data_IF_561948280777
#
_entry.id   IF_561948280777
#
_cell.length_a   1.000
_cell.length_b   1.000
_cell.length_c   1.000
_cell.angle_alpha   90.00
_cell.angle_beta   90.00
_cell.angle_gamma   90.00
#
_symmetry.space_group_name_H-M   'P 1'
#
loop_
_entity.id
_entity.type
_entity.pdbx_description
1 polymer ?
#
# COMPACT_ATOMS: atom_id res chain seq x y z
N UNK A 1 -6.93 -45.36 -54.42
CA UNK A 1 -7.29 -44.79 -53.39
C UNK A 1 -6.20 -44.53 -52.36
N UNK A 2 -6.17 -43.02 -52.56
CA UNK A 2 -5.88 -42.18 -51.92
C UNK A 2 -6.25 -41.72 -50.78
N UNK A 3 -5.45 -41.37 -49.38
CA UNK A 3 -4.41 -41.08 -49.33
C UNK A 3 -4.84 -40.40 -48.15
N UNK A 4 -4.37 -40.36 -47.20
CA UNK A 4 -4.47 -39.91 -45.73
C UNK A 4 -3.42 -40.09 -44.22
N UNK A 5 -2.42 -39.79 -44.75
CA UNK A 5 -1.11 -39.54 -43.90
C UNK A 5 0.15 -38.53 -43.99
N UNK A 6 0.10 -37.61 -45.04
CA UNK A 6 0.52 -36.59 -45.05
C UNK A 6 0.17 -35.06 -44.17
N UNK A 7 -1.01 -34.96 -43.93
CA UNK A 7 -1.36 -33.83 -43.54
C UNK A 7 -1.50 -33.80 -42.07
N UNK A 8 -1.36 -34.57 -41.58
CA UNK A 8 -1.24 -34.36 -40.12
C UNK A 8 0.46 -34.00 -39.07
N UNK A 9 1.63 -34.62 -40.11
CA UNK A 9 3.00 -34.30 -39.86
C UNK A 9 3.25 -32.74 -40.64
N UNK A 10 2.82 -32.37 -41.21
CA UNK A 10 2.96 -31.36 -42.18
C UNK A 10 1.91 -30.40 -40.92
N UNK A 11 0.41 -30.42 -40.88
CA UNK A 11 0.08 -29.53 -39.69
C UNK A 11 1.06 -28.84 -38.62
N UNK A 12 1.54 -30.40 -37.74
CA UNK A 12 2.09 -30.30 -36.72
C UNK A 12 3.63 -29.28 -37.21
N UNK A 13 4.06 -29.36 -38.16
CA UNK A 13 5.52 -28.67 -38.56
C UNK A 13 5.14 -27.39 -39.06
N UNK A 14 4.20 -27.01 -39.50
CA UNK A 14 3.08 -25.40 -39.66
C UNK A 14 2.98 -24.99 -38.45
N UNK A 15 2.22 -25.43 -37.59
CA UNK A 15 2.09 -25.06 -36.34
C UNK A 15 3.33 -24.74 -35.40
N UNK A 16 4.17 -25.26 -35.25
CA UNK A 16 5.58 -25.20 -34.73
C UNK A 16 6.29 -23.93 -35.63
N UNK A 17 6.41 -23.63 -36.58
CA UNK A 17 6.85 -22.41 -37.44
C UNK A 17 5.71 -21.62 -37.48
N UNK A 18 4.77 -21.58 -37.33
CA UNK A 18 3.94 -20.39 -36.51
C UNK A 18 3.94 -19.69 -35.26
N UNK A 19 4.47 -20.90 -34.10
CA UNK A 19 4.96 -20.62 -32.77
C UNK A 19 5.67 -20.97 -32.62
N UNK A 20 6.81 -19.86 -33.31
CA UNK A 20 8.57 -19.80 -32.94
C UNK A 20 8.38 -19.08 -31.48
N UNK A 21 8.49 -19.73 -30.80
CA UNK A 21 8.44 -19.72 -29.09
C UNK A 21 10.17 -18.74 -28.97
N UNK A 22 10.19 -17.21 -29.26
CA UNK A 22 10.47 -16.61 -28.60
C UNK A 22 9.92 -16.22 -27.23
N UNK A 23 10.97 -15.78 -26.49
CA UNK A 23 11.02 -15.49 -25.26
C UNK A 23 9.77 -14.67 -24.78
N UNK A 24 8.27 -14.91 -24.49
CA UNK A 24 7.71 -13.89 -24.23
C UNK A 24 8.11 -13.65 -22.84
N UNK A 25 8.69 -12.19 -23.10
CA UNK A 25 8.70 -11.59 -22.01
C UNK A 25 7.31 -11.28 -20.55
N UNK A 26 7.16 -11.95 -20.05
CA UNK A 26 6.02 -12.30 -19.61
C UNK A 26 5.08 -10.47 -18.93
N UNK A 27 6.42 -9.49 -18.69
CA UNK A 27 5.96 -8.42 -18.60
C UNK A 27 5.38 -7.44 -20.00
N UNK A 28 5.68 -7.96 -20.91
CA UNK A 28 4.85 -7.35 -22.21
C UNK A 28 3.36 -7.83 -22.24
N UNK A 29 3.15 -9.03 -22.02
CA UNK A 29 1.77 -9.45 -22.60
C UNK A 29 0.46 -9.16 -21.95
N UNK A 30 0.43 -8.71 -20.59
CA UNK A 30 -1.01 -7.63 -19.99
C UNK A 30 -0.71 -6.48 -20.49
N UNK A 31 0.26 -5.38 -20.42
CA UNK A 31 0.13 -4.65 -20.88
C UNK A 31 -0.15 -4.06 -22.62
N UNK A 32 0.43 -5.13 -22.99
CA UNK A 32 -0.38 -5.48 -24.66
C UNK A 32 -1.83 -5.73 -24.67
N UNK A 33 -2.02 -6.20 -24.05
CA UNK A 33 -3.88 -6.56 -23.76
C UNK A 33 -4.47 -5.18 -23.62
N UNK A 34 -4.12 -4.72 -22.29
CA UNK A 34 -4.58 -3.50 -21.89
C UNK A 34 -4.48 -2.51 -23.54
N UNK A 35 -3.82 -2.00 -24.08
CA UNK A 35 -3.33 -0.99 -25.07
C UNK A 35 -4.08 -1.50 -26.47
N UNK A 36 -4.39 -3.25 -26.67
CA UNK A 36 -5.68 -3.14 -27.65
C UNK A 36 -7.10 -3.02 -26.84
N UNK A 37 -7.03 -3.21 -25.68
CA UNK A 37 -8.24 -3.04 -25.40
C UNK A 37 -8.87 -1.59 -25.07
N UNK A 38 -8.01 -0.76 -25.71
CA UNK A 38 -8.08 0.97 -25.34
C UNK A 38 -8.18 0.94 -27.06
N UNK A 39 -7.32 0.70 -27.69
CA UNK A 39 -7.60 0.64 -29.52
C UNK A 39 -9.38 0.36 -29.90
N UNK A 40 -9.68 -0.85 -29.06
CA UNK A 40 -10.90 -1.43 -29.31
C UNK A 40 -12.07 -0.44 -29.15
N UNK A 41 -12.01 0.18 -27.52
CA UNK A 41 -12.54 1.06 -27.24
C UNK A 41 -12.37 2.47 -27.83
N UNK A 42 -11.79 3.04 -28.47
CA UNK A 42 -11.73 4.01 -29.18
C UNK A 42 -11.95 3.76 -30.89
N UNK A 43 -12.07 2.60 -31.19
CA UNK A 43 -12.83 2.02 -32.53
C UNK A 43 -13.83 2.36 -32.41
N UNK A 44 -14.49 1.82 -31.49
CA UNK A 44 -16.15 1.80 -31.28
C UNK A 44 -16.84 3.30 -31.20
N UNK A 45 -16.01 4.25 -30.86
CA UNK A 45 -16.59 5.96 -30.59
C UNK A 45 -16.66 6.73 -31.85
N UNK A 46 -17.06 6.30 -32.82
CA UNK A 46 -17.52 6.66 -34.36
C UNK A 46 -19.06 7.48 -34.12
N UNK A 47 -19.77 6.72 -32.84
CA UNK A 47 -20.87 6.90 -32.91
C UNK A 47 -21.66 7.96 -31.28
N UNK A 48 -20.63 8.04 -30.84
CA UNK A 48 -20.97 9.08 -29.55
C UNK A 48 -21.92 10.35 -29.95
N UNK A 49 -23.53 10.39 -30.44
CA UNK A 49 -24.15 11.13 -30.61
C UNK A 49 -24.78 11.94 -29.79
N UNK A 50 -24.95 11.03 -28.19
CA UNK A 50 -25.86 10.92 -27.60
C UNK A 50 -25.98 11.62 -26.19
N UNK A 51 -26.01 12.56 -25.65
CA UNK A 51 -25.57 12.79 -24.74
C UNK A 51 -25.83 12.37 -23.24
N UNK A 52 -26.62 11.43 -23.58
CA UNK A 52 -27.49 10.52 -21.94
C UNK A 52 -27.09 9.66 -21.27
N UNK A 53 -26.19 9.09 -21.66
CA UNK A 53 -25.09 8.11 -21.50
C UNK A 53 -23.95 8.86 -19.64
N UNK A 54 -24.90 9.40 -18.87
CA UNK A 54 -24.01 10.11 -17.53
C UNK A 54 -22.70 9.06 -17.09
N UNK A 55 -21.70 9.43 -17.63
CA UNK A 55 -20.54 8.88 -16.96
C UNK A 55 -20.90 9.48 -15.31
N UNK A 56 -21.16 8.77 -14.31
CA UNK A 56 -21.15 9.61 -12.75
C UNK A 56 -19.91 10.42 -12.48
N UNK A 57 -19.58 11.72 -12.14
CA UNK A 57 -18.88 12.24 -12.39
C UNK A 57 -18.87 12.36 -10.47
N UNK A 58 -18.31 12.49 -9.87
CA UNK A 58 -17.77 12.92 -8.41
C UNK A 58 -17.34 14.46 -8.82
N UNK A 59 -17.36 15.60 -7.72
CA UNK A 59 -16.47 16.74 -7.61
C UNK A 59 -15.82 16.95 -6.52
N UNK A 60 -14.71 17.04 -6.94
CA UNK A 60 -14.07 17.43 -5.13
C UNK A 60 -14.00 18.19 -4.31
N UNK A 61 -14.01 18.04 -2.88
CA UNK A 61 -15.04 19.52 -2.44
C UNK A 61 -16.92 18.83 -2.16
N UNK A 62 -17.13 18.22 -2.77
CA UNK A 62 -18.85 17.83 -2.33
C UNK A 62 -19.06 17.06 -1.05
N UNK A 63 -20.55 17.60 -0.54
CA UNK A 63 -20.50 16.90 0.57
C UNK A 63 -20.68 15.77 0.32
N UNK A 64 -21.18 14.92 -0.97
CA UNK A 64 -21.71 13.42 -1.42
C UNK A 64 -19.95 13.02 -1.18
N UNK A 65 -18.94 13.81 -1.79
CA UNK A 65 -17.95 13.21 -1.80
C UNK A 65 -17.50 12.82 -0.75
N UNK A 66 -17.42 13.83 0.70
CA UNK A 66 -16.55 13.41 2.11
C UNK A 66 -17.47 12.56 2.29
N UNK A 67 -18.50 12.14 1.77
CA UNK A 67 -19.37 10.90 3.02
C UNK A 67 -18.83 9.44 2.25
N UNK A 68 -18.33 9.98 1.06
CA UNK A 68 -18.09 8.71 0.03
C UNK A 68 -16.29 8.33 0.04
N UNK A 69 -15.48 9.43 1.00
CA UNK A 69 -14.33 9.37 0.56
C UNK A 69 -13.55 7.91 1.30
N UNK A 70 -14.18 7.20 2.08
CA UNK A 70 -14.02 6.03 2.72
C UNK A 70 -14.28 4.98 2.00
N UNK A 71 -14.94 4.62 1.21
CA UNK A 71 -15.99 4.03 0.94
C UNK A 71 -15.27 3.78 -0.86
N UNK A 72 -14.61 4.88 -1.12
CA UNK A 72 -14.17 5.07 -2.77
C UNK A 72 -12.79 4.71 -2.25
N UNK A 73 -12.30 3.48 -3.37
CA UNK A 73 -10.55 3.17 -3.20
C UNK A 73 -10.15 4.24 -4.31
N UNK A 74 -9.71 5.37 -4.18
CA UNK A 74 -8.72 6.14 -4.63
C UNK A 74 -7.17 5.61 -5.72
N UNK A 75 -7.36 5.15 -7.04
CA UNK A 75 -6.07 4.95 -7.64
C UNK A 75 -5.14 6.12 -7.46
N UNK A 76 -3.84 5.81 -7.15
CA UNK A 76 -2.63 6.48 -6.81
C UNK A 76 -2.52 7.47 -8.76
N UNK A 77 -2.01 8.73 -8.66
CA UNK A 77 -1.45 9.27 -9.29
C UNK A 77 0.15 8.65 -9.58
N UNK A 78 0.52 8.14 -10.44
CA UNK A 78 1.82 7.90 -10.67
C UNK A 78 2.82 8.63 -11.46
N UNK A 79 3.18 9.28 -11.00
CA UNK A 79 4.47 10.16 -11.73
C UNK A 79 5.61 9.42 -11.83
N UNK A 80 6.13 9.17 -11.23
CA UNK A 80 7.32 7.81 -10.97
C UNK A 80 7.16 7.20 -9.66
N UNK A 81 7.30 5.49 -10.24
CA UNK A 81 7.09 4.46 -9.24
C UNK A 81 7.73 3.96 -8.53
N UNK A 82 9.33 3.95 -7.94
CA UNK A 82 10.46 3.78 -7.88
C UNK A 82 11.28 4.78 -7.57
N UNK A 83 10.96 6.29 -6.94
CA UNK A 83 11.58 7.31 -7.09
C UNK A 83 13.27 6.96 -5.82
N UNK A 84 14.23 6.72 -6.02
CA UNK A 84 15.32 6.34 -4.84
C UNK A 84 14.80 7.73 -4.24
N UNK A 85 14.74 7.43 -2.58
CA UNK A 85 14.94 8.89 -1.77
C UNK A 85 16.78 8.61 -2.05
N UNK A 86 16.27 10.32 -1.69
CA UNK A 86 17.46 11.11 -2.24
C UNK A 86 18.02 11.78 -0.35
N UNK A 87 18.71 10.90 0.56
CA UNK A 87 18.80 11.40 2.04
C UNK A 87 19.27 12.62 2.18
N UNK A 88 20.01 13.43 1.15
CA UNK A 88 20.56 15.23 1.03
C UNK A 88 19.61 15.65 1.34
N UNK A 89 18.20 15.39 1.05
CA UNK A 89 16.92 16.06 1.22
C UNK A 89 16.26 15.71 2.67
N UNK A 90 16.65 15.63 3.52
CA UNK A 90 15.83 14.83 4.27
C UNK A 90 16.00 16.06 5.72
N UNK A 91 14.53 15.96 5.84
CA UNK A 91 14.53 17.33 6.90
C UNK A 91 14.67 17.00 8.64
N UNK A 92 16.17 17.41 8.57
CA UNK A 92 16.61 17.07 9.97
C UNK A 92 16.94 18.04 10.60
N UNK A 93 16.69 18.40 12.18
CA UNK A 93 17.17 19.54 12.60
C UNK A 93 15.86 20.61 12.40
N UNK A 94 16.53 21.73 13.36
CA UNK A 94 16.03 23.11 13.27
C UNK A 94 16.81 23.90 13.22
N UNK A 95 16.69 24.87 12.14
CA UNK A 95 17.91 25.99 11.90
C UNK A 95 17.52 26.54 12.92
N UNK A 96 19.18 27.28 13.50
CA UNK A 96 19.74 27.59 14.60
C UNK A 96 19.59 27.68 16.03
N UNK A 97 19.07 26.06 15.45
CA UNK A 97 18.68 25.42 16.77
C UNK A 97 20.29 24.01 17.11
N UNK A 98 19.62 23.18 16.19
CA UNK A 98 20.68 22.06 16.15
C UNK A 98 22.15 22.68 15.60
N UNK A 99 23.36 21.62 15.92
CA UNK A 99 24.26 21.97 15.63
C UNK A 99 24.54 20.83 14.29
N UNK A 100 25.41 20.69 13.49
CA UNK A 100 26.18 20.32 12.70
C UNK A 100 26.48 18.68 13.09
N UNK A 101 27.39 18.75 14.24
CA UNK A 101 27.02 17.17 14.67
C UNK A 101 26.14 16.15 15.01
N UNK A 102 24.78 17.21 15.14
CA UNK A 102 23.63 16.35 15.85
C UNK A 102 23.10 16.13 14.44
N UNK A 103 23.12 17.15 13.42
CA UNK A 103 22.29 16.26 11.78
C UNK A 103 22.88 15.58 11.62
N UNK A 104 24.46 15.25 12.21
CA UNK A 104 25.08 14.66 11.12
C UNK A 104 25.02 12.98 11.89
N UNK A 105 24.55 13.09 13.21
CA UNK A 105 24.52 11.51 13.55
C UNK A 105 22.96 10.90 12.77
N UNK A 106 21.82 11.71 12.90
CA UNK A 106 20.33 11.70 12.47
C UNK A 106 20.65 10.82 10.61
N UNK A 107 21.73 11.59 10.13
CA UNK A 107 22.45 11.80 8.83
C UNK A 107 23.26 10.30 8.73
N UNK A 108 23.89 9.91 9.57
CA UNK A 108 24.68 8.58 10.04
C UNK A 108 23.60 7.48 9.62
N UNK A 109 22.27 7.40 10.70
CA UNK A 109 21.63 6.45 10.90
C UNK A 109 20.49 6.33 9.48
N UNK A 110 20.04 7.57 9.11
CA UNK A 110 19.47 7.24 8.14
C UNK A 110 20.03 6.53 6.57
N UNK A 111 21.48 6.99 6.73
CA UNK A 111 22.35 6.34 5.98
C UNK A 111 22.58 4.95 5.90
N UNK A 112 22.70 4.47 7.50
CA UNK A 112 22.80 2.85 7.46
C UNK A 112 21.63 2.29 7.17
N UNK A 113 20.05 2.93 7.05
CA UNK A 113 18.81 2.07 7.10
C UNK A 113 18.21 2.89 5.90
N UNK A 114 19.32 3.05 4.23
CA UNK A 114 18.80 3.83 3.68
C UNK A 114 17.99 3.31 2.40
N UNK A 115 17.70 1.44 2.87
CA UNK A 115 16.80 0.86 1.71
C UNK A 115 15.52 0.76 2.55
N UNK A 116 15.17 1.75 3.86
CA UNK A 116 14.13 1.65 4.46
C UNK A 116 13.12 3.07 3.58
N UNK A 117 14.14 3.45 3.04
CA UNK A 117 13.37 5.40 2.58
C UNK A 117 12.92 5.10 1.12
N UNK A 118 11.59 5.88 1.06
CA UNK A 118 11.70 6.00 -0.67
C UNK A 118 11.02 7.54 -0.67
N UNK A 119 11.41 7.95 -1.99
CA UNK A 119 11.37 9.27 -2.67
C UNK A 119 10.13 9.93 -3.08
N UNK A 120 9.10 9.24 -3.09
CA UNK A 120 7.45 9.79 -3.16
C UNK A 120 6.78 8.73 -2.27
N UNK A 121 5.88 9.25 -1.64
CA UNK A 121 4.88 9.25 -0.75
C UNK A 121 4.10 7.71 -1.66
N UNK A 122 4.10 7.76 -2.79
CA UNK A 122 3.36 6.90 -3.93
C UNK A 122 4.17 6.11 -4.38
N UNK A 123 5.28 6.02 -4.32
CA UNK A 123 6.44 5.05 -4.55
C UNK A 123 5.97 3.27 -4.17
N UNK A 124 6.26 2.75 -5.07
CA UNK A 124 5.17 1.06 -5.02
C UNK A 124 6.51 0.56 -3.63
N UNK A 125 5.72 0.24 -2.40
CA UNK A 125 6.85 -0.38 -1.34
C UNK A 125 6.97 -1.45 -1.46
N UNK A 126 7.80 -2.51 -1.12
CA UNK A 126 7.67 -3.93 -0.92
C UNK A 126 6.90 -4.53 -0.14
N UNK A 127 6.29 -5.75 -0.32
CA UNK A 127 5.54 -6.41 0.54
C UNK A 127 5.77 -6.17 1.98
N UNK A 128 5.18 -6.11 3.17
CA UNK A 128 5.10 -6.55 4.14
C UNK A 128 5.13 -7.48 5.04
N UNK A 129 5.95 -8.16 5.52
CA UNK A 129 5.78 -9.22 6.75
C UNK A 129 4.77 -9.76 7.48
N UNK A 130 4.32 -11.00 7.51
CA UNK A 130 3.54 -10.95 8.66
C UNK A 130 1.91 -10.84 8.53
N UNK A 131 1.46 -10.27 7.62
CA UNK A 131 0.59 -9.82 7.42
C UNK A 131 -0.41 -9.48 6.17
N UNK A 132 -1.22 -10.11 6.09
CA UNK A 132 -2.28 -10.40 4.81
C UNK A 132 -3.31 -9.70 4.90
N UNK A 133 -4.01 -8.83 3.96
CA UNK A 133 -5.45 -8.02 4.03
C UNK A 133 -6.30 -9.44 3.79
N UNK A 134 -7.25 -10.33 4.33
CA UNK A 134 -8.15 -10.80 3.80
C UNK A 134 -9.57 -10.18 4.20
N UNK A 135 -10.79 -10.56 3.48
CA UNK A 135 -12.08 -10.10 3.35
C UNK A 135 -12.90 -11.07 3.61
N UNK A 136 -13.30 -11.44 4.38
CA UNK A 136 -14.47 -12.35 5.09
C UNK A 136 -15.70 -11.70 4.79
N UNK A 137 -16.34 -11.65 3.62
CA UNK A 137 -17.93 -12.22 3.66
C UNK A 137 -19.01 -13.18 3.79
N UNK A 138 -18.51 -14.03 4.89
CA UNK A 138 -19.11 -15.34 5.07
C UNK A 138 -20.33 -15.80 4.01
N UNK A 139 -21.14 -16.22 3.76
CA UNK A 139 -21.59 -17.03 2.83
C UNK A 139 -22.43 -16.01 1.90
N UNK A 140 -22.09 -14.98 1.83
CA UNK A 140 -22.44 -13.89 0.47
C UNK A 140 -21.92 -14.36 -0.58
N UNK A 141 -23.04 -14.05 -1.84
CA UNK A 141 -23.02 -14.32 -2.94
C UNK A 141 -21.81 -12.88 -3.97
N UNK A 142 -20.67 -13.40 -4.61
CA UNK A 142 -20.52 -12.38 -5.73
C UNK A 142 -21.57 -11.24 -6.10
N UNK A 143 -20.87 -10.52 -6.06
CA UNK A 143 -21.84 -9.18 -6.44
C UNK A 143 -21.10 -8.53 -7.68
N UNK A 144 -21.65 -8.72 -8.85
CA UNK A 144 -20.57 -8.44 -9.62
C UNK A 144 -21.33 -7.06 -10.89
N UNK A 145 -20.95 -5.84 -11.12
CA UNK A 145 -21.98 -4.33 -11.08
C UNK A 145 -21.33 -4.78 -12.67
N UNK A 146 -22.39 -3.85 -13.39
CA UNK A 146 -21.75 -3.78 -14.74
C UNK A 146 -20.71 -1.94 -14.54
N UNK A 147 -19.79 -2.53 -15.86
CA UNK A 147 -18.65 -0.94 -15.81
C UNK A 147 -19.93 0.01 -16.37
N UNK A 148 -18.81 0.83 -15.82
CA UNK A 148 -19.69 2.53 -15.91
C UNK A 148 -19.40 3.02 -17.50
N UNK A 149 -19.72 3.81 -18.36
CA UNK A 149 -19.55 4.70 -19.69
C UNK A 149 -18.31 4.86 -19.00
N UNK A 150 -17.41 5.35 -19.94
CA UNK A 150 -16.03 6.51 -20.02
C UNK A 150 -16.17 7.26 -20.65
N UNK A 151 -16.22 8.65 -20.37
CA UNK A 151 -16.08 9.50 -21.99
C UNK A 151 -14.35 9.80 -22.74
N UNK A 152 -14.23 9.67 -23.93
CA UNK A 152 -13.44 9.19 -24.51
C UNK A 152 -12.16 10.22 -24.10
N UNK A 153 -12.45 11.34 -23.57
CA UNK A 153 -11.46 12.54 -23.32
C UNK A 153 -10.73 11.79 -21.37
N UNK A 154 -11.65 11.31 -20.91
CA UNK A 154 -10.88 11.00 -19.72
C UNK A 154 -10.57 9.08 -20.05
N UNK A 155 -11.10 8.30 -21.09
CA UNK A 155 -10.17 7.11 -21.30
C UNK A 155 -8.80 6.66 -21.19
N UNK A 156 -8.16 7.75 -21.70
CA UNK A 156 -6.53 7.78 -22.00
C UNK A 156 -5.86 7.66 -20.62
N UNK A 157 -6.54 8.70 -19.81
CA UNK A 157 -5.65 8.98 -18.50
C UNK A 157 -6.34 7.84 -17.48
N UNK A 158 -7.68 7.21 -17.81
CA UNK A 158 -7.42 5.58 -16.82
C UNK A 158 -7.03 4.51 -17.89
N UNK A 159 -6.31 4.50 -19.40
CA UNK A 159 -5.72 3.67 -19.39
C UNK A 159 -4.41 3.89 -19.05
N UNK A 160 -3.65 5.14 -18.77
CA UNK A 160 -2.05 5.39 -18.45
C UNK A 160 -1.93 5.21 -16.87
N UNK A 161 -3.15 5.17 -16.35
CA UNK A 161 -2.99 4.45 -14.68
C UNK A 161 -3.25 3.16 -14.62
N UNK A 162 -4.15 2.35 -15.52
CA UNK A 162 -4.03 0.78 -15.20
C UNK A 162 -3.13 0.38 -16.35
N UNK A 163 -2.35 0.66 -16.80
CA UNK A 163 -0.90 0.49 -17.70
C UNK A 163 0.20 0.47 -16.59
N UNK A 164 0.21 1.81 -15.78
CA UNK A 164 1.48 2.05 -14.52
C UNK A 164 0.66 0.86 -13.40
N UNK A 165 -0.32 0.76 -12.98
CA UNK A 165 -0.69 -0.63 -12.02
C UNK A 165 -0.58 -2.20 -12.30
N UNK A 166 -0.62 -2.06 -13.78
CA UNK A 166 -0.19 -3.69 -14.41
C UNK A 166 1.08 -3.40 -14.06
N UNK A 167 1.93 -2.79 -14.53
CA UNK A 167 3.36 -2.94 -14.39
C UNK A 167 4.00 -2.52 -13.44
N UNK A 168 3.28 -2.34 -12.49
CA UNK A 168 3.35 -2.26 -10.91
C UNK A 168 3.58 -3.41 -10.19
N UNK A 169 2.97 -4.61 -11.16
CA UNK A 169 1.89 -5.63 -10.32
C UNK A 169 1.13 -5.34 -9.12
N UNK A 170 0.25 -4.03 -8.88
CA UNK A 170 -0.28 -3.61 -8.15
C UNK A 170 -1.68 -4.17 -8.11
N UNK A 171 -1.75 -4.25 -9.45
CA UNK A 171 -3.10 -4.99 -10.27
C UNK A 171 -2.32 -5.77 -11.66
N UNK A 172 -3.66 -7.24 -11.54
CA UNK A 172 -3.56 -8.16 -12.74
C UNK A 172 -5.17 -7.77 -12.87
N UNK A 173 -4.94 -9.21 -14.33
CA UNK A 173 -6.47 -9.07 -14.51
C UNK A 173 -7.28 -10.23 -14.08
N UNK A 174 -8.35 -10.04 -14.23
CA UNK A 174 -9.11 -10.88 -13.07
C UNK A 174 -10.06 -12.07 -13.64
N UNK A 175 -10.45 -12.60 -13.20
CA UNK A 175 -11.20 -14.14 -13.80
C UNK A 175 -12.71 -14.14 -12.77
N UNK A 176 -12.25 -12.98 -11.71
CA UNK A 176 -13.70 -13.21 -10.69
C UNK A 176 -14.70 -13.13 -10.72
N UNK A 177 -16.05 -13.86 -10.06
CA UNK A 177 -17.42 -13.40 -10.73
C UNK A 177 -17.60 -11.83 -9.20
N UNK A 178 -16.78 -11.39 -8.75
CA UNK A 178 -16.82 -10.04 -8.30
C UNK A 178 -16.36 -8.76 -9.35
N UNK A 179 -17.45 -8.22 -9.35
CA UNK A 179 -16.67 -6.75 -9.94
C UNK A 179 -17.64 -5.47 -9.68
N UNK A 180 -16.80 -4.52 -9.01
CA UNK A 180 -17.17 -3.00 -8.14
C UNK A 180 -16.60 -2.33 -9.59
N UNK A 181 -17.59 -1.44 -9.92
CA UNK A 181 -17.23 -0.34 -11.17
C UNK A 181 -16.00 0.79 -10.82
N UNK A 182 -15.39 1.13 -11.70
CA UNK A 182 -15.13 2.59 -11.07
C UNK A 182 -15.39 4.15 -11.50
N UNK A 183 -15.07 4.51 -10.62
CA UNK A 183 -15.96 6.37 -10.31
C UNK A 183 -14.82 7.32 -10.86
N UNK A 184 -14.91 8.20 -11.91
CA UNK A 184 -14.00 9.20 -12.09
C UNK A 184 -14.94 10.47 -11.04
N UNK A 185 -13.39 11.02 -10.22
CA UNK A 185 -13.35 11.70 -9.21
C UNK A 185 -12.84 13.47 -10.21
N UNK A 186 -13.63 14.70 -10.59
CA UNK A 186 -12.50 15.29 -10.96
C UNK A 186 -12.32 16.33 -9.58
N UNK A 187 -11.17 16.74 -9.87
CA UNK A 187 -10.46 16.67 -8.49
C UNK A 187 -10.59 18.82 -9.40
N UNK A 188 -10.27 19.41 -7.83
CA UNK A 188 -10.50 21.09 -7.64
C UNK A 188 -10.00 22.12 -9.11
N UNK A 189 -8.98 21.37 -10.03
CA UNK A 189 -8.97 21.84 -10.88
C UNK A 189 -9.77 21.73 -12.20
N UNK A 190 -10.63 21.21 -11.74
CA UNK A 190 -11.42 20.45 -13.00
C UNK A 190 -10.97 20.23 -14.42
N UNK A 191 -9.82 20.09 -14.00
CA UNK A 191 -9.26 18.98 -16.04
C UNK A 191 -8.46 18.03 -15.48
N UNK A 192 -8.19 17.76 -14.11
CA UNK A 192 -7.44 16.29 -13.50
C UNK A 192 -8.54 15.33 -13.26
N UNK A 193 -8.56 14.01 -13.48
CA UNK A 193 -9.18 13.31 -12.77
C UNK A 193 -8.35 12.09 -11.57
N UNK A 194 -8.97 11.80 -10.58
CA UNK A 194 -9.12 10.75 -9.90
C UNK A 194 -9.97 9.56 -9.46
N UNK A 195 -9.08 8.29 -10.52
CA UNK A 195 -10.09 7.10 -10.73
C UNK A 195 -9.91 6.24 -9.35
N UNK A 196 -11.51 6.24 -8.69
CA UNK A 196 -11.60 5.42 -7.64
C UNK A 196 -12.46 3.81 -7.84
N UNK A 197 -12.54 3.08 -7.38
CA UNK A 197 -13.48 2.52 -7.37
C UNK A 197 -14.83 1.77 -5.94
N UNK A 198 -15.59 1.95 -6.63
CA UNK A 198 -16.97 2.03 -5.93
C UNK A 198 -16.96 0.44 -5.15
N UNK A 199 -16.23 0.71 -3.81
CA UNK A 199 -17.10 -0.83 -3.02
C UNK A 199 -17.85 -0.84 -1.88
N UNK A 200 -18.40 0.58 -2.19
CA UNK A 200 -19.46 0.50 -1.24
C UNK A 200 -20.46 -0.65 -0.60
N UNK A 201 -20.85 -1.51 -1.76
CA UNK A 201 -21.77 -3.00 -2.02
C UNK A 201 -20.89 -3.84 -1.47
N UNK A 202 -19.42 -4.14 -1.91
CA UNK A 202 -18.57 -4.79 -0.98
C UNK A 202 -18.35 -4.69 0.40
N UNK A 203 -17.88 -3.21 0.65
CA UNK A 203 -17.79 -3.18 2.40
C UNK A 203 -19.14 -3.31 3.44
N UNK A 204 -20.31 -3.40 2.55
CA UNK A 204 -21.13 -3.82 3.37
C UNK A 204 -21.76 -5.56 3.61
N UNK A 205 -20.42 -5.90 2.94
CA UNK A 205 -20.89 -7.72 2.42
C UNK A 205 -19.46 -8.48 3.74
N UNK A 206 -18.60 -7.24 3.48
CA UNK A 206 -17.39 -7.68 5.14
C UNK A 206 -17.93 -7.56 6.18
N UNK A 207 -17.55 -8.45 6.76
CA UNK A 207 -17.41 -9.02 8.12
C UNK A 207 -16.93 -7.67 8.71
N UNK A 208 -16.84 -7.44 9.76
CA UNK A 208 -15.99 -5.20 10.17
C UNK A 208 -15.16 -6.16 11.04
N UNK A 209 -13.75 -6.41 10.73
CA UNK A 209 -12.62 -6.77 11.79
C UNK A 209 -12.90 -5.99 13.27
N UNK A 210 -12.75 -6.67 14.57
CA UNK A 210 -12.51 -6.12 15.54
C UNK A 210 -11.04 -5.54 16.23
N UNK A 211 -10.73 -4.56 15.78
CA UNK A 211 -9.45 -4.36 16.47
C UNK A 211 -9.48 -2.67 16.80
N UNK A 212 -9.73 -2.10 18.04
CA UNK A 212 -9.45 -1.05 18.17
C UNK A 212 -8.68 0.02 17.32
N UNK A 213 -8.82 0.45 17.24
CA UNK A 213 -8.64 2.22 17.00
C UNK A 213 -7.86 3.20 17.81
N UNK A 214 -7.13 3.45 18.16
CA UNK A 214 -6.88 4.46 19.30
C UNK A 214 -7.66 5.77 19.46
N UNK A 215 -7.98 6.75 20.16
CA UNK A 215 -8.58 7.89 19.92
C UNK A 215 -7.36 8.75 20.33
N UNK A 216 -8.05 9.44 19.00
CA UNK A 216 -6.60 10.64 18.65
C UNK A 216 -5.97 11.58 20.17
N UNK A 217 -7.04 11.88 20.91
CA UNK A 217 -6.80 12.23 22.02
C UNK A 217 -5.45 11.18 23.02
N UNK A 218 -5.67 10.21 22.81
CA UNK A 218 -4.88 9.21 23.56
C UNK A 218 -3.75 9.43 23.20
N UNK A 219 -3.34 8.73 21.87
CA UNK A 219 -2.11 9.18 21.11
C UNK A 219 -1.16 10.61 21.41
N UNK A 220 -2.11 12.13 21.88
CA UNK A 220 -1.29 13.46 22.14
C UNK A 220 -1.03 12.91 23.46
N UNK A 221 -1.41 12.15 24.54
CA UNK A 221 -0.85 11.94 25.66
C UNK A 221 0.64 11.78 25.51
N UNK A 222 1.79 12.50 26.71
CA UNK A 222 2.46 11.81 26.84
C UNK A 222 3.91 12.93 26.12
N UNK A 223 3.37 13.87 25.36
CA UNK A 223 4.49 14.44 24.81
C UNK A 223 5.10 15.91 26.09
N UNK A 224 4.55 15.59 26.90
CA UNK A 224 4.80 17.07 27.72
C UNK A 224 6.19 17.13 28.56
N UNK A 225 7.29 15.92 28.22
CA UNK A 225 8.60 15.63 28.53
C UNK A 225 9.79 15.89 27.20
N UNK A 226 8.55 16.26 26.75
CA UNK A 226 9.79 15.84 25.46
C UNK A 226 10.39 16.72 24.53
N UNK A 227 11.50 17.03 24.34
CA UNK A 227 11.91 17.82 24.20
C UNK A 227 12.60 18.37 22.70
N UNK A 228 12.95 17.01 21.93
CA UNK A 228 13.18 16.52 19.88
C UNK A 228 12.18 15.72 19.50
N UNK A 229 11.55 16.10 18.31
CA UNK A 229 10.51 15.12 17.93
C UNK A 229 10.80 14.60 16.35
N UNK A 230 10.46 13.43 16.22
CA UNK A 230 10.39 13.23 15.03
C UNK A 230 8.54 12.58 14.19
N UNK A 231 8.75 12.94 13.15
CA UNK A 231 7.49 12.02 12.48
C UNK A 231 7.99 11.65 11.27
N UNK A 232 7.10 10.02 11.44
CA UNK A 232 6.92 9.53 10.33
C UNK A 232 6.00 8.90 9.39
N UNK A 233 5.84 9.32 8.14
CA UNK A 233 5.26 8.88 7.08
C UNK A 233 5.17 7.60 6.34
N UNK A 234 4.56 6.04 6.96
CA UNK A 234 4.75 5.27 6.12
C UNK A 234 4.24 5.22 4.92
N UNK A 235 5.46 5.25 3.27
CA UNK A 235 5.75 4.84 2.22
C UNK A 235 4.03 4.22 1.57
N UNK A 236 3.19 4.71 1.48
CA UNK A 236 2.05 4.10 0.54
C UNK A 236 2.02 2.78 1.40
N UNK A 237 1.18 3.14 2.83
CA UNK A 237 1.40 2.10 3.66
C UNK A 237 0.53 0.92 3.22
N UNK A 238 -0.91 1.11 2.64
CA UNK A 238 -1.85 0.45 2.40
C UNK A 238 -1.71 -0.69 1.03
N UNK A 239 -0.39 -0.43 0.26
CA UNK A 239 -0.09 -0.83 -0.98
C UNK A 239 0.87 -2.27 -0.39
N UNK A 240 1.58 -1.66 0.82
CA UNK A 240 2.65 -2.61 1.25
C UNK A 240 2.11 -4.00 1.55
N UNK A 241 1.04 -4.20 2.13
CA UNK A 241 0.31 -5.46 2.60
C UNK A 241 -0.47 -6.42 1.42
N UNK A 242 0.03 -7.33 1.47
CA UNK A 242 -0.10 -8.70 0.35
C UNK A 242 -1.82 -8.86 0.61
N UNK A 243 -2.57 -9.33 -0.64
CA UNK A 243 -3.77 -9.90 -0.22
C UNK A 243 -4.13 -11.03 -0.24
N UNK A 244 -4.69 -11.99 0.07
CA UNK A 244 -5.33 -13.45 0.29
C UNK A 244 -5.89 -13.53 -1.21
N UNK A 245 -5.60 -14.61 -1.85
CA UNK A 245 -6.87 -15.40 -2.96
C UNK A 245 -8.31 -14.73 -3.11
N UNK A 246 -8.74 -14.99 -2.03
CA UNK A 246 -10.02 -14.18 -1.58
C UNK A 246 -10.14 -13.59 -1.36
N UNK A 247 -9.35 -12.00 -1.16
CA UNK A 247 -9.56 -10.93 -0.74
C UNK A 247 -9.08 -10.40 -2.35
N UNK A 248 -8.09 -10.90 -2.82
CA UNK A 248 -8.22 -10.57 -4.69
C UNK A 248 -9.24 -10.20 -5.44
N UNK A 249 -9.83 -11.85 -5.44
CA UNK A 249 -11.30 -11.73 -5.93
C UNK A 249 -12.61 -10.82 -5.57
N UNK A 250 -12.52 -10.99 -4.57
CA UNK A 250 -13.36 -9.72 -3.79
C UNK A 250 -13.35 -8.16 -4.38
N UNK A 251 -11.79 -7.96 -4.48
CA UNK A 251 -11.34 -6.79 -5.14
C UNK A 251 -11.38 -6.16 -6.30
N UNK A 252 -12.07 -7.32 -6.88
CA UNK A 252 -12.23 -7.10 -8.14
C UNK A 252 -12.78 -5.83 -8.54
N UNK A 253 -12.34 -5.17 -10.04
CA UNK A 253 -12.85 -4.25 -10.56
C UNK A 253 -12.88 -3.76 -12.16
N UNK A 254 -14.12 -3.48 -12.47
CA UNK A 254 -14.66 -3.49 -13.67
C UNK A 254 -14.49 -1.91 -14.56
N UNK A 255 -14.01 -1.79 -15.26
CA UNK A 255 -14.02 -0.80 -16.52
C UNK A 255 -14.12 -0.97 -18.03
N UNK A 256 -14.26 0.25 -18.87
CA UNK A 256 -14.85 -0.30 -20.57
C UNK A 256 -12.86 -1.16 -20.79
N UNK A 257 -11.94 -0.86 -19.99
CA UNK A 257 -10.72 -1.29 -20.54
C UNK A 257 -10.50 -2.89 -20.08
N UNK A 258 -11.37 -3.50 -19.31
CA UNK A 258 -11.46 -4.87 -18.69
C UNK A 258 -11.68 -4.77 -17.31
N UNK A 259 -11.45 -5.93 -16.65
CA UNK A 259 -11.57 -6.80 -15.30
C UNK A 259 -10.21 -6.99 -14.49
N UNK A 260 -10.11 -6.52 -13.53
CA UNK A 260 -8.99 -6.59 -13.03
C UNK A 260 -8.71 -6.73 -11.19
N UNK A 261 -7.92 -7.12 -10.47
CA UNK A 261 -8.00 -7.45 -9.07
C UNK A 261 -6.84 -7.02 -8.46
N UNK A 262 -6.76 -6.49 -7.42
CA UNK A 262 -5.71 -6.25 -6.31
C UNK A 262 -4.84 -7.19 -6.35
N UNK A 263 -3.49 -6.76 -6.22
CA UNK A 263 -2.59 -7.98 -5.70
C UNK A 263 -2.01 -7.20 -4.03
N UNK A 264 -2.35 -6.07 -3.82
CA UNK A 264 -1.92 -5.48 -2.34
C UNK A 264 -3.35 -4.60 -2.03
N UNK A 265 -3.47 -4.27 -0.92
CA UNK A 265 -4.25 -4.06 -0.12
C UNK A 265 -4.90 -2.58 -0.91
N UNK A 266 -6.00 -2.65 -1.32
CA UNK A 266 -6.28 -0.85 -1.49
C UNK A 266 -6.78 0.27 -0.69
N UNK A 267 -6.71 1.24 -0.75
CA UNK A 267 -7.85 2.07 -0.30
C UNK A 267 -9.26 2.36 -0.24
N UNK A 268 -9.99 2.51 0.43
CA UNK A 268 -11.13 2.27 0.27
C UNK A 268 -11.94 0.95 0.29
N UNK A 269 -10.91 0.13 0.98
CA UNK A 269 -12.42 -0.92 1.70
C UNK A 269 -11.69 -1.23 2.84
N UNK A 270 -13.12 -1.45 3.92
CA UNK A 270 -13.67 -1.05 5.36
C UNK A 270 -13.08 -1.55 6.14
N UNK A 271 -11.89 -2.48 6.41
CA UNK A 271 -10.80 -3.34 6.86
C UNK A 271 -9.61 -2.73 6.64
N UNK A 272 -9.32 -2.20 5.71
CA UNK A 272 -7.49 -1.86 5.25
C UNK A 272 -6.81 -1.20 6.97
N UNK A 273 -7.67 0.22 7.04
CA UNK A 273 -6.79 0.99 8.22
C UNK A 273 -6.86 -0.05 9.45
N UNK A 274 -7.73 -0.72 9.84
CA UNK A 274 -7.61 -1.47 10.99
C UNK A 274 -6.73 -2.61 10.64
N UNK A 275 -6.46 -3.55 9.41
CA UNK A 275 -5.12 -4.37 9.04
C UNK A 275 -4.33 -3.66 9.35
N UNK A 276 -3.90 -2.76 8.71
CA UNK A 276 -2.42 -1.84 9.36
C UNK A 276 -2.05 -1.15 10.28
N UNK A 277 -3.26 -0.76 10.90
CA UNK A 277 -3.05 -0.14 12.32
C UNK A 277 -2.69 -1.54 13.40
N UNK A 278 -3.50 -2.52 13.21
CA UNK A 278 -2.78 -4.16 13.52
C UNK A 278 -1.37 -4.45 13.44
N UNK A 279 -0.95 -4.15 12.31
CA UNK A 279 0.60 -4.40 11.83
C UNK A 279 1.36 -3.24 12.64
N UNK A 280 0.65 -2.47 12.65
CA UNK A 280 2.13 -1.16 12.86
C UNK A 280 2.06 -1.05 14.52
N UNK A 281 1.11 -0.96 15.10
CA UNK A 281 1.00 -1.92 16.30
C UNK A 281 1.98 -2.36 16.89
N UNK A 282 1.83 -3.81 16.13
CA UNK A 282 2.73 -5.32 16.49
C UNK A 282 4.06 -4.90 16.64
N UNK A 283 4.55 -4.23 15.18
CA UNK A 283 5.55 -3.64 14.65
C UNK A 283 6.44 -2.40 16.07
N UNK A 284 5.69 -2.03 16.21
CA UNK A 284 5.98 -1.12 17.36
C UNK A 284 6.24 -1.92 18.86
N UNK A 285 5.10 -2.28 19.07
CA UNK A 285 5.26 -3.03 20.50
C UNK A 285 5.71 -4.65 20.52
N UNK A 286 6.14 -5.28 19.25
CA UNK A 286 6.83 -6.71 18.94
C UNK A 286 5.30 -7.55 20.23
N UNK A 287 4.38 -7.66 19.63
CA UNK A 287 3.51 -8.95 20.27
C UNK A 287 4.00 -10.13 20.08
N UNK A 288 4.14 -10.29 18.98
CA UNK A 288 4.18 -11.53 17.23
C UNK A 288 5.20 -11.64 17.18
N UNK A 289 5.96 -12.10 16.58
CA UNK A 289 7.12 -12.34 15.90
C UNK A 289 6.91 -12.99 14.45
N UNK A 290 7.38 -12.36 13.36
CA UNK A 290 7.49 -13.37 11.96
C UNK A 290 7.21 -15.04 12.03
N UNK A 291 7.44 -15.46 11.12
CA UNK A 291 6.97 -16.87 10.58
C UNK A 291 8.70 -16.95 9.85
N UNK A 292 9.08 -18.25 10.10
CA UNK A 292 10.97 -18.72 9.69
C UNK A 292 10.99 -18.22 8.36
N UNK A 293 9.87 -18.39 7.62
CA UNK A 293 10.01 -18.57 6.07
C UNK A 293 10.13 -17.15 5.63
N UNK A 294 9.76 -16.10 6.93
CA UNK A 294 9.76 -14.68 6.50
C UNK A 294 10.86 -13.60 7.05
N UNK A 295 11.20 -14.43 7.94
CA UNK A 295 12.44 -14.15 8.82
C UNK A 295 13.87 -14.62 8.08
N UNK A 296 13.66 -15.24 7.31
CA UNK A 296 14.45 -16.22 6.53
C UNK A 296 14.96 -15.19 4.91
N UNK A 297 14.14 -13.80 5.45
CA UNK A 297 13.82 -13.19 3.77
C UNK A 297 14.40 -11.49 4.47
N UNK A 298 14.52 -11.54 5.81
CA UNK A 298 15.16 -10.38 6.51
C UNK A 298 16.28 -10.37 6.37
N UNK A 299 17.00 -9.22 6.53
CA UNK A 299 18.36 -8.70 6.20
C UNK A 299 19.55 -9.24 7.58
N UNK A 300 20.49 -9.53 7.37
CA UNK A 300 20.90 -10.56 8.07
C UNK A 300 21.67 -9.42 9.43
N UNK A 301 22.10 -8.27 9.08
CA UNK A 301 22.45 -6.79 10.03
C UNK A 301 21.02 -6.66 10.73
N UNK A 302 19.80 -6.60 10.82
CA UNK A 302 18.32 -6.95 11.59
C UNK A 302 18.44 -7.83 12.80
N UNK A 303 18.67 -9.22 11.86
CA UNK A 303 18.24 -10.19 12.63
C UNK A 303 19.25 -10.31 14.05
N UNK A 304 20.84 -9.68 13.47
CA UNK A 304 21.61 -10.00 14.22
C UNK A 304 21.21 -8.60 15.38
N UNK A 305 21.07 -7.54 14.74
CA UNK A 305 20.52 -6.38 16.00
C UNK A 305 19.28 -6.74 16.97
N UNK A 306 18.39 -7.89 15.98
CA UNK A 306 17.29 -8.21 17.62
C UNK A 306 17.63 -9.55 17.93
N UNK A 307 18.93 -10.20 17.71
CA UNK A 307 18.93 -11.46 18.56
C UNK A 307 18.01 -12.31 17.54
N UNK A 308 18.07 -12.33 16.66
CA UNK A 308 16.83 -13.68 16.34
C UNK A 308 17.61 -14.74 15.65
N UNK A 309 17.38 -15.29 15.96
CA UNK A 309 18.43 -17.13 15.33
C UNK A 309 17.03 -17.86 14.91
N UNK A 310 17.13 -17.57 13.24
CA UNK A 310 16.17 -18.53 12.43
C UNK A 310 16.80 -19.84 12.69
N UNK A 311 16.23 -20.58 14.19
CA UNK A 311 16.28 -22.07 13.54
C UNK A 311 16.02 -22.59 12.59
N UNK A 312 16.44 -23.92 12.30
CA UNK A 312 15.73 -25.17 11.37
C UNK A 312 14.89 -25.57 12.65
N UNK A 313 13.66 -25.09 13.12
CA UNK A 313 13.32 -26.11 14.45
C UNK A 313 11.09 -26.28 13.71
N UNK A 314 11.13 -27.12 12.74
CA UNK A 314 9.65 -28.03 12.87
C UNK A 314 8.95 -27.13 12.33
N UNK A 315 9.05 -26.59 11.39
CA UNK A 315 7.37 -26.11 10.60
C UNK A 315 6.87 -27.28 9.24
N UNK A 316 8.21 -28.25 9.02
CA UNK A 316 7.42 -29.51 8.05
C UNK A 316 6.07 -30.32 8.42
N UNK A 317 5.62 -30.44 9.50
CA UNK A 317 4.19 -30.69 9.78
C UNK A 317 3.41 -29.92 9.96
N UNK A 318 3.54 -28.35 9.89
CA UNK A 318 2.23 -27.39 10.19
C UNK A 318 2.03 -26.76 8.78
N UNK A 319 2.84 -26.67 7.89
CA UNK A 319 3.32 -25.69 6.62
C UNK A 319 1.79 -25.38 5.94
N UNK A 320 0.98 -26.74 5.62
CA UNK A 320 0.13 -26.51 4.72
C UNK A 320 -1.24 -25.76 5.16
N UNK A 321 -1.76 -25.72 6.66
CA UNK A 321 -2.61 -24.89 7.52
C UNK A 321 -2.51 -23.63 7.67
N UNK A 322 -0.83 -23.26 7.92
CA UNK A 322 -0.35 -22.98 8.53
C UNK A 322 -0.03 -21.28 7.09
N UNK A 323 0.36 -21.84 5.90
CA UNK A 323 0.18 -20.79 4.97
C UNK A 323 -0.55 -19.59 4.80
N UNK A 324 -1.71 -19.87 5.14
CA UNK A 324 -3.13 -18.66 4.95
C UNK A 324 -3.30 -17.74 6.19
N UNK A 325 -2.39 -17.95 7.42
CA UNK A 325 -2.54 -18.21 8.60
C UNK A 325 -1.73 -16.51 9.08
N UNK A 326 -2.43 -15.10 8.85
CA UNK A 326 -1.27 -14.33 9.85
C UNK A 326 -0.50 -14.70 10.74
N UNK A 327 0.27 -13.46 11.08
CA UNK A 327 1.33 -13.49 12.14
C UNK A 327 0.23 -13.48 14.02
N UNK A 328 -0.87 -12.97 13.78
CA UNK A 328 -1.65 -12.78 14.56
C UNK A 328 -2.76 -13.55 14.53
N UNK A 329 -2.88 -14.76 13.71
CA UNK A 329 -3.60 -16.03 13.97
C UNK A 329 -2.85 -16.88 14.29
N UNK A 330 -1.77 -17.24 14.18
CA UNK A 330 -0.62 -18.13 14.98
C UNK A 330 -0.38 -17.21 16.07
N UNK A 331 -0.37 -16.77 16.54
CA UNK A 331 -0.27 -15.87 17.79
C UNK A 331 1.79 -16.36 18.92
N UNK A 332 2.19 -16.57 17.79
CA UNK A 332 3.68 -17.19 18.15
C UNK A 332 4.12 -15.66 19.19
N UNK A 333 4.49 -15.41 20.19
CA UNK A 333 4.88 -14.96 20.97
C UNK A 333 6.54 -14.51 20.24
N UNK A 334 6.30 -12.84 20.69
CA UNK A 334 7.84 -12.59 20.26
C UNK A 334 8.77 -12.38 21.18
N UNK A 335 10.02 -12.79 20.99
CA UNK A 335 11.14 -12.80 21.82
C UNK A 335 10.86 -11.59 22.77
N UNK A 336 12.16 -11.43 24.20
CA UNK A 336 11.73 -10.14 24.78
C UNK A 336 12.77 -9.35 24.20
N UNK A 337 13.54 -9.92 23.08
CA UNK A 337 14.45 -8.66 22.67
C UNK A 337 13.23 -7.66 21.46
N UNK A 338 12.92 -8.20 21.08
CA UNK A 338 11.38 -7.75 20.30
C UNK A 338 10.50 -6.75 21.34
N UNK A 339 10.97 -6.13 22.34
CA UNK A 339 10.39 -5.26 23.09
C UNK A 339 10.05 -3.78 23.01
N UNK A 340 8.92 -3.81 23.15
CA UNK A 340 8.12 -2.21 22.60
C UNK A 340 9.27 -1.29 22.09
N UNK A 341 9.48 -0.60 21.40
CA UNK A 341 10.91 0.39 21.12
C UNK A 341 9.65 1.84 21.32
N UNK A 342 8.81 1.89 20.80
CA UNK A 342 8.01 3.28 21.44
C UNK A 342 6.37 3.13 21.91
N UNK A 343 5.88 3.96 22.63
CA UNK A 343 4.66 3.85 23.12
C UNK A 343 3.31 3.96 22.21
N UNK A 344 2.18 4.45 22.47
CA UNK A 344 1.00 4.34 21.82
C UNK A 344 1.50 5.35 20.86
N UNK A 345 1.65 5.70 19.49
CA UNK A 345 1.79 7.01 19.21
C UNK A 345 1.89 6.69 17.15
N UNK A 346 1.72 5.21 17.20
CA UNK A 346 1.07 5.47 15.73
C UNK A 346 -0.54 5.77 15.01
N UNK A 347 -0.79 5.85 14.46
CA UNK A 347 -2.02 6.28 13.93
C UNK A 347 -2.49 5.72 12.11
N UNK A 348 -3.16 5.02 11.82
CA UNK A 348 -2.81 4.15 10.31
C UNK A 348 -1.61 4.33 10.09
N UNK A 349 -0.61 5.45 8.76
CA UNK A 349 0.50 5.35 8.47
C UNK A 349 1.30 6.66 9.15
N UNK A 350 0.57 6.83 10.20
CA UNK A 350 1.49 8.14 11.04
C UNK A 350 2.27 7.79 12.03
N UNK A 351 3.52 8.00 12.15
CA UNK A 351 3.95 8.01 13.70
C UNK A 351 4.73 9.09 14.00
N UNK A 352 4.29 10.28 15.11
CA UNK A 352 4.63 10.52 15.70
C UNK A 352 5.68 9.75 17.49
N UNK A 353 7.23 10.54 17.29
CA UNK A 353 7.54 10.16 18.67
C UNK A 353 8.38 11.54 19.20
N UNK A 354 8.80 11.60 20.70
CA UNK A 354 9.37 12.99 21.33
C UNK A 354 10.40 12.45 22.53
N UNK A 355 11.15 13.07 22.24
CA UNK A 355 12.45 12.06 23.21
C UNK A 355 12.57 13.60 24.12
N UNK A 356 13.50 13.46 25.63
CA UNK A 356 13.65 14.09 26.29
C UNK A 356 14.99 14.43 26.08
N UNK A 357 16.08 14.23 25.12
CA UNK A 357 17.20 14.56 24.78
C UNK A 357 17.41 14.11 23.24
N UNK A 358 18.81 14.81 22.52
CA UNK A 358 18.71 14.43 21.19
C UNK A 358 19.54 13.11 20.74
N UNK A 359 20.47 12.67 21.94
CA UNK A 359 21.00 10.74 21.97
C UNK A 359 20.13 9.88 22.16
N UNK A 360 19.11 10.55 22.85
CA UNK A 360 17.77 9.49 23.27
C UNK A 360 16.74 9.16 21.57
N UNK A 361 16.79 10.29 21.16
CA UNK A 361 15.86 10.23 19.96
C UNK A 361 17.07 9.56 18.86
N UNK A 362 18.08 9.52 18.76
CA UNK A 362 19.14 8.95 17.92
C UNK A 362 18.66 7.58 18.06
N UNK A 363 18.64 7.03 19.27
CA UNK A 363 18.80 5.34 19.85
C UNK A 363 17.77 4.88 19.31
N UNK A 364 16.50 5.77 19.67
CA UNK A 364 15.31 4.85 19.34
C UNK A 364 14.76 5.03 17.87
N UNK A 365 15.34 6.33 16.90
CA UNK A 365 15.38 6.20 15.34
C UNK A 365 15.67 5.09 14.86
N UNK A 366 16.94 4.91 15.54
CA UNK A 366 17.98 4.01 14.57
C UNK A 366 17.18 2.02 14.85
N UNK A 367 16.67 1.63 16.05
CA UNK A 367 15.70 1.23 16.82
C UNK A 367 14.57 0.31 16.10
N UNK A 368 13.99 2.01 15.80
CA UNK A 368 12.66 2.06 14.89
C UNK A 368 12.92 1.39 13.83
N UNK A 369 13.76 2.26 13.04
CA UNK A 369 13.82 1.68 11.50
C UNK A 369 14.39 0.70 11.21
N UNK A 370 15.48 -0.54 12.70
CA UNK A 370 15.99 -1.75 12.33
C UNK A 370 14.06 -2.60 12.39
N UNK A 371 13.41 -2.50 13.41
CA UNK A 371 11.97 -2.54 13.71
C UNK A 371 11.20 -2.37 12.58
N UNK A 372 11.10 -1.31 11.56
CA UNK A 372 10.21 -1.47 10.38
C UNK A 372 11.22 -2.22 9.16
N UNK A 373 12.28 -2.49 8.83
CA UNK A 373 12.76 -3.31 8.22
C UNK A 373 12.72 -4.91 8.30
N UNK A 374 12.48 -5.54 9.74
CA UNK A 374 11.97 -6.58 9.69
C UNK A 374 10.53 -6.23 9.45
N UNK A 375 10.11 -5.86 9.40
CA UNK A 375 8.28 -6.19 9.57
C UNK A 375 8.16 -5.39 7.82
N UNK A 376 9.50 -5.38 6.92
CA UNK A 376 8.99 -4.81 5.38
C UNK A 376 8.87 -3.74 4.85
N UNK A 377 8.06 -2.61 6.16
CA UNK A 377 7.63 -1.46 6.23
C UNK A 377 8.80 -0.53 5.41
N UNK A 378 8.41 0.46 4.88
CA UNK A 378 8.83 1.40 4.02
C UNK A 378 8.52 2.85 4.61
N UNK A 379 9.46 3.61 4.84
CA UNK A 379 9.73 5.75 5.07
C UNK A 379 9.22 6.28 4.02
N UNK A 380 7.90 7.23 3.60
CA UNK A 380 8.49 8.45 2.77
C UNK A 380 9.41 9.76 3.28
N UNK A 381 10.46 9.75 2.80
CA UNK A 381 11.68 10.45 3.46
C UNK A 381 10.94 11.74 3.21
N UNK A 382 10.24 12.45 1.96
CA UNK A 382 9.86 13.77 1.89
C UNK A 382 9.15 14.35 2.53
N UNK A 383 8.29 13.32 3.36
CA UNK A 383 6.73 13.83 4.45
C UNK A 383 7.33 13.45 5.88
N UNK A 384 8.84 13.30 5.85
CA UNK A 384 9.19 12.45 7.62
C UNK A 384 9.94 13.38 8.06
N UNK A 385 10.02 14.13 8.95
CA UNK A 385 10.83 15.20 10.01
C UNK A 385 11.39 14.32 10.90
N UNK A 386 12.85 14.52 11.06
CA UNK A 386 13.46 14.42 12.07
C UNK A 386 14.56 15.17 13.25
N UNK A 387 14.05 14.93 14.00
CA UNK A 387 14.59 15.62 15.23
C UNK A 387 14.51 17.34 15.36
N UNK A 388 13.07 18.00 15.32
CA UNK A 388 12.57 19.10 15.09
C UNK A 388 12.03 19.18 16.60
N UNK A 389 11.52 20.69 17.10
CA UNK A 389 11.18 20.93 18.32
C UNK A 389 9.79 21.08 18.18
N UNK A 390 8.98 21.37 17.15
CA UNK A 390 7.91 20.99 16.62
C UNK A 390 7.18 20.40 15.77
N UNK A 391 6.50 19.62 15.48
CA UNK A 391 6.05 18.23 14.68
C UNK A 391 4.32 18.67 13.99
N UNK A 392 4.15 18.42 12.58
CA UNK A 392 2.61 18.49 12.57
C UNK A 392 2.31 16.99 12.77
N UNK A 393 1.04 16.19 13.54
CA UNK A 393 0.70 15.32 13.80
C UNK A 393 -0.62 15.50 14.39
N UNK A 394 -1.60 14.35 13.35
CA UNK A 394 -3.14 14.13 13.30
C UNK A 394 -3.66 15.57 13.58
N UNK A 395 -3.74 15.89 12.39
CA UNK A 395 -4.05 18.07 12.72
C UNK A 395 -3.90 18.96 13.83
N UNK A 396 -2.91 18.26 14.79
CA UNK A 396 -2.26 19.16 16.09
C UNK A 396 -0.62 19.63 15.99
N UNK A 397 -0.37 20.43 15.74
CA UNK A 397 1.48 20.99 16.35
C UNK A 397 2.02 20.55 17.66
N UNK A 398 2.73 19.64 17.67
CA UNK A 398 2.80 18.79 18.94
C UNK A 398 4.76 19.83 19.13
N UNK A 399 4.75 20.37 20.28
CA UNK A 399 5.54 20.67 20.74
C UNK A 399 5.93 20.97 22.28
N UNK A 400 7.23 21.32 22.48
CA UNK A 400 7.69 21.09 24.08
C UNK A 400 6.74 21.95 24.71
N UNK A 401 6.02 23.60 24.27
CA UNK A 401 5.61 24.20 24.88
C UNK A 401 3.95 23.73 24.91
N UNK A 402 3.77 22.48 24.79
CA UNK A 402 2.62 22.22 24.55
C UNK A 402 1.83 21.82 23.67
N UNK A 403 0.52 21.32 22.88
CA UNK A 403 -0.15 21.03 21.71
C UNK A 403 -1.13 22.00 21.38
N UNK A 404 -1.07 22.02 20.07
CA UNK A 404 -2.16 23.42 19.71
C UNK A 404 -2.97 22.43 18.47
N UNK A 405 -3.96 22.74 18.32
CA UNK A 405 -5.00 22.32 16.88
C UNK A 405 -4.34 23.22 15.97
N UNK A 406 -4.64 22.44 14.79
CA UNK A 406 -4.41 23.71 13.37
C UNK A 406 -5.64 23.55 13.27
N UNK A 407 -6.06 25.22 12.85
CA UNK A 407 -7.22 25.74 12.86
C UNK A 407 -7.30 25.23 11.39
N UNK A 408 -8.57 24.46 11.25
CA UNK A 408 -9.03 23.77 9.69
C UNK A 408 -9.38 25.36 9.08
N UNK A 409 -8.39 25.63 7.57
CA UNK A 409 -8.38 26.28 6.57
C UNK A 409 -9.82 26.15 6.14
N UNK A 410 -10.90 26.84 6.28
CA UNK A 410 -12.03 26.68 5.99
C UNK A 410 -12.32 26.80 4.56
#
# INVERSE_FOLDING_TARGET
MVGGGVATQDAQKELANVFKAEPVDFVAEPVSRLKESLARCMRLEIDFSDEEEATVYLHEGTELLNDLRNQLAALPELKDLSPKADLATADIGEFGVTTIEMEAQVRAILEKHHASFLGDGNAVPAPTRGVVCDLDVGDAKPVAQRSRPIRPQHLRKVYELLEKLVQTKLVEYSDSDWASPIVIVMKKNGVDIRLCIDYRLVNQLIKLMHYPLPLIDDLLIGFESTMWFLSLDMASGFWAVPMTLRAKHISAFICPLGHFQWTRMPFGLKNAPLIYQQMLDNCLWGFVRLPASEEAQVDADVLEFLGIQVEDSVEEDLSTLTDSMTVFQRNIPAPPQLNPVLGRSSYIDDIAYGAETWDQLCIDLDRLLYRLRYWGISVSLPKSEFGKKTISYLSHEIGAEGIRAKPKIA
#
